data_IF_551338085370
#
_entry.id   IF_551338085370
#
_cell.length_a   1.000
_cell.length_b   1.000
_cell.length_c   1.000
_cell.angle_alpha   90.00
_cell.angle_beta   90.00
_cell.angle_gamma   90.00
#
_symmetry.space_group_name_H-M   'P 1'
#
loop_
_entity.id
_entity.type
_entity.pdbx_description
1 polymer ?
#
# COMPACT_ATOMS: atom_id res chain seq x y z
N UNK A 1 18.64 -14.55 -33.61
CA UNK A 1 18.59 -14.46 -32.25
C UNK A 1 17.51 -13.16 -31.42
N UNK A 2 16.18 -12.40 -31.77
CA UNK A 2 15.54 -11.87 -31.65
C UNK A 2 15.29 -11.64 -30.09
N UNK A 3 15.67 -11.05 -29.57
CA UNK A 3 15.88 -10.88 -28.19
C UNK A 3 14.64 -10.09 -28.18
N UNK A 4 13.57 -10.33 -27.22
CA UNK A 4 12.06 -9.99 -27.34
C UNK A 4 12.25 -9.16 -25.89
N UNK A 5 12.20 -7.75 -26.35
CA UNK A 5 12.03 -6.79 -25.10
C UNK A 5 11.38 -7.26 -24.05
N UNK A 6 12.12 -7.72 -22.93
CA UNK A 6 11.09 -8.08 -21.82
C UNK A 6 10.15 -6.98 -21.28
N UNK A 7 8.87 -7.37 -20.98
CA UNK A 7 7.79 -6.50 -20.73
C UNK A 7 8.29 -5.19 -19.28
N UNK A 8 9.52 -4.95 -19.07
CA UNK A 8 10.08 -4.19 -17.82
C UNK A 8 10.95 -2.94 -19.01
N UNK A 9 11.30 -3.60 -19.95
CA UNK A 9 11.52 -3.00 -21.18
C UNK A 9 10.66 -1.81 -21.77
N UNK A 10 9.72 -2.28 -22.22
CA UNK A 10 8.44 -1.70 -22.67
C UNK A 10 7.76 -0.78 -21.73
N UNK A 11 8.27 -0.55 -20.39
CA UNK A 11 7.54 0.22 -19.04
C UNK A 11 8.22 1.43 -19.62
N UNK A 12 8.48 2.32 -20.64
CA UNK A 12 8.87 3.99 -20.86
C UNK A 12 7.91 4.80 -19.61
N UNK A 13 8.40 5.40 -18.82
CA UNK A 13 7.63 6.22 -17.65
C UNK A 13 7.16 7.81 -18.52
N UNK A 14 6.52 7.89 -18.41
CA UNK A 14 5.74 9.14 -19.10
C UNK A 14 6.33 10.80 -18.66
N UNK A 15 6.53 10.89 -19.86
CA UNK A 15 7.14 12.31 -19.99
C UNK A 15 7.10 13.69 -18.18
N UNK A 16 5.94 13.25 -18.16
CA UNK A 16 5.84 14.29 -16.48
C UNK A 16 6.77 13.42 -15.45
N UNK A 17 6.46 12.19 -15.13
CA UNK A 17 7.15 11.25 -14.18
C UNK A 17 8.72 11.53 -14.67
N UNK A 18 9.15 11.17 -15.91
CA UNK A 18 10.63 11.44 -16.18
C UNK A 18 11.20 13.19 -15.52
N UNK A 19 10.43 13.91 -15.93
CA UNK A 19 10.55 15.56 -15.42
C UNK A 19 10.53 15.87 -14.35
N UNK A 20 9.50 14.89 -13.50
CA UNK A 20 9.52 14.98 -11.75
C UNK A 20 10.97 14.19 -11.52
N UNK A 21 11.57 12.73 -12.01
CA UNK A 21 12.88 12.16 -11.90
C UNK A 21 13.77 13.09 -12.05
N UNK A 22 14.00 13.95 -13.00
CA UNK A 22 15.03 15.05 -13.91
C UNK A 22 15.10 15.69 -12.71
N UNK A 23 14.28 16.48 -12.79
CA UNK A 23 14.49 17.47 -11.50
C UNK A 23 14.86 16.82 -9.66
N UNK A 24 14.41 16.00 -9.99
CA UNK A 24 14.78 14.96 -8.41
C UNK A 24 16.33 14.73 -8.21
N UNK A 25 16.88 14.68 -9.74
CA UNK A 25 18.38 14.28 -9.60
C UNK A 25 19.22 15.45 -9.62
N UNK A 26 18.55 16.57 -10.27
CA UNK A 26 19.47 17.77 -9.89
C UNK A 26 19.18 18.35 -8.85
N UNK A 27 18.17 18.29 -8.11
CA UNK A 27 18.47 18.59 -6.74
C UNK A 27 19.34 17.64 -6.04
N UNK A 28 19.05 16.48 -6.23
CA UNK A 28 20.10 15.84 -5.43
C UNK A 28 21.47 16.03 -5.65
N UNK A 29 22.00 17.00 -6.50
CA UNK A 29 23.49 17.31 -6.79
C UNK A 29 23.70 18.71 -5.96
N UNK A 30 22.69 19.40 -5.65
CA UNK A 30 22.86 20.64 -4.68
C UNK A 30 23.19 19.94 -2.88
N UNK A 31 24.23 20.55 -2.30
CA UNK A 31 24.68 19.82 -1.16
C UNK A 31 24.33 19.44 0.15
N UNK A 32 22.71 19.12 -0.33
CA UNK A 32 22.03 19.10 1.01
C UNK A 32 21.58 17.62 0.68
N UNK A 33 22.18 16.51 1.10
CA UNK A 33 21.78 15.27 1.18
C UNK A 33 20.05 14.80 1.75
N UNK A 34 19.09 14.36 0.39
CA UNK A 34 17.61 13.84 1.20
C UNK A 34 17.97 12.77 2.51
N UNK A 35 17.54 13.43 3.48
CA UNK A 35 17.27 13.04 5.03
C UNK A 35 16.77 11.50 4.43
N UNK A 36 17.63 10.47 4.99
CA UNK A 36 17.13 9.12 5.00
C UNK A 36 15.95 9.31 6.22
N UNK A 37 14.64 8.38 5.40
CA UNK A 37 13.81 8.33 6.34
C UNK A 37 13.52 7.17 7.47
N UNK A 38 13.45 8.03 8.71
CA UNK A 38 13.71 6.85 9.77
C UNK A 38 12.51 6.14 10.25
N UNK A 39 12.31 5.28 10.59
CA UNK A 39 10.68 4.45 11.34
C UNK A 39 10.09 5.65 12.75
N UNK A 40 10.87 5.80 12.86
CA UNK A 40 10.42 7.04 14.27
C UNK A 40 9.76 8.25 13.51
N UNK A 41 10.47 8.75 12.46
CA UNK A 41 9.49 9.92 11.88
C UNK A 41 8.21 9.71 11.34
N UNK A 42 8.40 8.55 10.71
CA UNK A 42 6.79 8.02 9.99
C UNK A 42 6.12 7.60 11.22
N UNK A 43 6.34 6.58 12.51
CA UNK A 43 5.45 6.61 13.52
C UNK A 43 5.08 7.77 13.89
N UNK A 44 5.60 8.88 14.26
CA UNK A 44 5.07 10.04 14.56
C UNK A 44 4.68 10.94 13.95
N UNK A 45 4.79 11.01 12.65
CA UNK A 45 3.56 11.38 11.34
C UNK A 45 2.30 10.75 11.58
N UNK A 46 2.31 9.60 11.58
CA UNK A 46 1.50 8.43 11.61
C UNK A 46 0.31 9.07 12.81
N UNK A 47 1.09 8.64 13.97
CA UNK A 47 0.64 9.44 15.40
C UNK A 47 -0.13 10.52 15.17
N UNK A 48 0.36 11.92 14.87
CA UNK A 48 0.08 12.83 14.57
C UNK A 48 -0.99 13.09 13.16
N UNK A 49 -1.11 12.32 12.60
CA UNK A 49 -2.39 12.42 11.80
C UNK A 49 -3.62 11.44 11.70
N UNK A 50 -3.08 10.68 12.65
CA UNK A 50 -4.46 9.50 13.28
C UNK A 50 -5.04 10.34 14.40
N UNK A 51 -4.21 11.19 15.23
CA UNK A 51 -4.25 11.20 16.82
C UNK A 51 -4.58 10.11 18.15
N UNK A 52 -3.85 9.51 17.32
CA UNK A 52 -3.61 8.43 18.38
C UNK A 52 -2.29 7.20 18.63
N UNK A 53 -1.30 6.90 19.48
CA UNK A 53 -0.12 6.17 19.54
C UNK A 53 -0.20 4.74 19.80
N UNK A 54 -1.59 4.35 20.00
CA UNK A 54 -1.82 3.00 20.37
C UNK A 54 -1.78 2.17 18.29
N UNK A 55 -0.66 1.44 18.68
CA UNK A 55 -0.29 0.60 17.68
C UNK A 55 -0.51 -1.01 18.25
N UNK A 56 -1.02 -1.35 19.38
CA UNK A 56 -0.97 -2.54 19.42
C UNK A 56 0.20 -3.06 19.75
N UNK A 57 0.41 -4.49 19.46
CA UNK A 57 2.03 -4.90 19.58
C UNK A 57 2.94 -4.17 19.12
N UNK A 58 4.38 -4.21 19.72
CA UNK A 58 5.10 -3.51 18.83
C UNK A 58 5.83 -3.76 18.28
N UNK A 59 5.25 -5.50 17.60
CA UNK A 59 5.97 -6.11 16.89
C UNK A 59 6.69 -5.67 15.59
N UNK A 60 6.11 -4.45 14.85
CA UNK A 60 6.36 -4.28 13.71
C UNK A 60 7.41 -3.22 13.15
N UNK A 61 7.67 -2.70 14.53
CA UNK A 61 9.08 -1.81 14.24
C UNK A 61 9.96 -2.26 13.43
N UNK A 62 10.56 -3.55 14.04
CA UNK A 62 11.61 -4.48 13.57
C UNK A 62 11.73 -4.60 12.01
N UNK A 63 10.71 -4.93 11.88
CA UNK A 63 10.02 -5.09 10.23
C UNK A 63 10.44 -3.67 9.62
N UNK A 64 9.88 -3.00 9.94
CA UNK A 64 9.80 -1.64 9.44
C UNK A 64 10.99 -0.84 9.23
N UNK A 65 11.86 -0.78 10.13
CA UNK A 65 13.29 -0.28 10.22
C UNK A 65 13.78 -1.44 9.05
N UNK A 66 14.25 -2.78 9.02
CA UNK A 66 14.35 -3.25 8.19
C UNK A 66 14.42 -2.64 6.85
N UNK A 67 12.97 -2.91 6.23
CA UNK A 67 12.56 -2.40 5.41
C UNK A 67 13.24 -1.31 4.65
N UNK A 68 12.66 -0.54 5.33
CA UNK A 68 13.18 1.23 5.34
C UNK A 68 14.75 1.49 4.84
N UNK A 69 16.03 0.32 5.81
CA UNK A 69 17.23 0.49 5.72
C UNK A 69 17.24 -0.21 3.53
N UNK A 70 16.79 -0.96 3.61
CA UNK A 70 17.13 -1.98 2.61
C UNK A 70 16.49 -1.11 1.71
N UNK A 71 15.37 -0.15 1.61
CA UNK A 71 15.04 0.35 0.89
C UNK A 71 15.90 1.69 0.01
N UNK A 72 16.45 2.11 1.55
CA UNK A 72 17.97 3.07 1.65
C UNK A 72 19.30 2.47 0.74
N UNK A 73 19.53 1.49 1.13
CA UNK A 73 20.91 1.24 0.91
C UNK A 73 20.74 0.37 -0.62
N UNK A 74 19.43 -0.26 -0.74
CA UNK A 74 20.09 -1.15 -1.93
C UNK A 74 18.81 -1.22 -2.94
N UNK A 75 18.05 -0.57 -2.76
CA UNK A 75 16.75 -0.55 -3.55
C UNK A 75 16.39 0.74 -4.61
N UNK A 76 17.92 1.25 -4.80
CA UNK A 76 17.94 2.77 -6.08
C UNK A 76 16.82 3.50 -6.31
N UNK A 77 16.31 3.54 -5.21
CA UNK A 77 15.07 4.39 -5.18
C UNK A 77 15.44 5.89 -6.22
N UNK A 78 14.48 6.53 -7.14
CA UNK A 78 14.26 7.97 -7.19
C UNK A 78 13.35 9.03 -6.75
N UNK A 79 13.22 9.87 -7.24
CA UNK A 79 12.41 10.28 -6.33
C UNK A 79 10.90 9.94 -6.14
N UNK A 80 10.11 9.87 -6.89
CA UNK A 80 8.94 9.10 -7.05
C UNK A 80 8.84 7.83 -6.29
N UNK A 81 9.78 7.47 -6.45
CA UNK A 81 10.03 5.83 -5.73
C UNK A 81 9.96 6.15 -3.96
N UNK A 82 10.81 7.07 -3.61
CA UNK A 82 10.89 7.54 -1.78
C UNK A 82 9.42 8.53 -1.78
N UNK A 83 8.70 8.82 -2.47
CA UNK A 83 7.55 9.26 -2.39
C UNK A 83 6.67 8.68 -1.86
N UNK A 84 6.95 7.56 -2.83
CA UNK A 84 5.52 6.30 -2.89
C UNK A 84 6.17 5.80 -1.96
N UNK A 85 7.23 5.29 -1.61
CA UNK A 85 7.80 4.48 -0.28
C UNK A 85 6.89 5.57 0.61
N UNK A 86 7.22 6.17 1.04
CA UNK A 86 6.95 6.95 2.39
C UNK A 86 5.04 7.36 2.22
N UNK A 87 4.54 7.42 0.97
CA UNK A 87 3.45 7.75 1.04
C UNK A 87 2.39 6.14 1.89
N UNK A 88 2.97 5.19 1.32
CA UNK A 88 2.78 3.98 1.56
C UNK A 88 2.89 3.81 2.79
N UNK A 89 3.93 3.46 3.40
CA UNK A 89 4.29 3.04 4.66
C UNK A 89 3.46 3.86 5.37
N UNK A 90 3.32 5.53 5.28
CA UNK A 90 2.34 5.93 6.36
C UNK A 90 0.89 5.70 6.23
N UNK A 91 0.26 5.31 5.09
CA UNK A 91 -0.77 4.72 4.98
C UNK A 91 -1.11 3.28 5.75
N UNK A 92 -0.03 2.60 5.69
CA UNK A 92 -0.35 1.47 6.42
C UNK A 92 -0.43 1.47 7.76
N UNK A 93 0.61 2.20 8.55
CA UNK A 93 0.34 3.17 10.22
C UNK A 93 -0.47 3.35 10.37
N UNK A 94 -1.12 4.40 9.82
CA UNK A 94 -2.36 5.39 9.83
C UNK A 94 -3.39 4.30 10.01
N UNK A 95 -3.66 3.14 9.10
CA UNK A 95 -4.36 2.26 9.18
C UNK A 95 -4.26 0.83 9.74
N UNK A 96 -3.09 0.79 10.80
CA UNK A 96 -3.04 0.33 11.70
C UNK A 96 -3.42 0.74 13.07
N UNK A 97 -3.17 2.55 13.58
CA UNK A 97 -4.27 3.08 14.46
C UNK A 97 -5.32 3.01 14.62
N UNK A 98 -5.86 3.53 13.15
CA UNK A 98 -7.52 3.56 12.68
C UNK A 98 -8.09 1.64 13.15
N UNK A 99 -7.38 0.72 12.78
CA UNK A 99 -8.01 -0.65 13.54
C UNK A 99 -7.89 -0.89 14.86
N UNK A 100 -6.67 -0.18 15.34
CA UNK A 100 -6.51 -0.61 16.77
C UNK A 100 -7.63 0.44 17.57
N UNK A 101 -8.19 1.47 16.78
CA UNK A 101 -8.99 2.14 17.85
C UNK A 101 -10.43 2.09 17.59
N UNK A 102 -10.28 1.16 16.51
CA UNK A 102 -11.85 0.35 16.00
C UNK A 102 -12.09 -0.97 16.35
N UNK A 103 -10.94 -1.47 17.24
CA UNK A 103 -11.17 -3.32 17.91
C UNK A 103 -11.48 -2.46 19.24
N UNK A 104 -11.20 -0.90 20.17
CA UNK A 104 -11.75 -0.74 20.89
C UNK A 104 -13.12 0.46 20.81
N UNK A 105 -13.61 0.76 20.06
CA UNK A 105 -15.00 1.52 19.64
C UNK A 105 -16.08 -0.06 19.27
N UNK A 106 -15.43 -1.13 18.25
CA UNK A 106 -16.58 -1.69 18.06
C UNK A 106 -16.08 -3.54 18.69
N UNK A 107 -16.47 -3.05 19.98
CA UNK A 107 -16.22 -5.07 20.52
C UNK A 107 -16.36 -6.02 19.96
N UNK A 108 -17.26 -5.63 19.16
CA UNK A 108 -18.19 -6.71 18.79
C UNK A 108 -16.99 -7.40 17.90
N UNK A 109 -16.40 -7.17 16.98
CA UNK A 109 -15.10 -7.40 16.40
C UNK A 109 -14.43 -8.62 16.91
N UNK A 110 -13.98 -8.49 17.87
CA UNK A 110 -13.27 -9.57 18.68
C UNK A 110 -13.86 -10.83 18.91
N UNK A 111 -15.39 -10.70 19.08
CA UNK A 111 -16.31 -11.82 18.74
C UNK A 111 -16.97 -12.44 17.78
N UNK A 112 -16.32 -12.04 16.51
CA UNK A 112 -16.63 -12.70 15.49
C UNK A 112 -15.84 -13.57 15.36
N UNK A 113 -16.89 -15.19 14.91
CA UNK A 113 -16.45 -16.32 14.29
C UNK A 113 -15.96 -16.22 12.82
N UNK A 114 -14.83 -16.30 12.63
CA UNK A 114 -14.51 -17.12 11.06
C UNK A 114 -14.66 -18.39 10.94
N UNK A 115 -15.69 -19.20 10.48
CA UNK A 115 -15.73 -20.49 10.19
C UNK A 115 -15.68 -20.71 8.56
N UNK A 116 -14.62 -21.82 8.94
CA UNK A 116 -13.90 -22.36 7.47
C UNK A 116 -13.33 -21.70 6.37
N UNK A 117 -12.63 -20.61 7.27
CA UNK A 117 -11.87 -20.06 5.80
C UNK A 117 -11.62 -20.51 4.55
N UNK A 118 -12.16 -20.25 3.29
CA UNK A 118 -11.30 -20.89 2.19
C UNK A 118 -9.81 -19.69 1.83
N UNK A 119 -8.81 -20.51 2.00
CA UNK A 119 -7.60 -19.38 1.64
C UNK A 119 -6.91 -19.85 0.34
N UNK A 120 -6.73 -18.94 -0.44
CA UNK A 120 -5.91 -19.01 -1.80
C UNK A 120 -4.45 -18.78 -1.54
N UNK A 121 -3.57 -19.89 -1.93
CA UNK A 121 -1.99 -19.45 -1.65
C UNK A 121 -1.54 -19.99 -2.80
N UNK A 122 -0.47 -19.32 -3.81
CA UNK A 122 -0.10 -20.02 -4.97
C UNK A 122 1.44 -19.10 -5.27
N UNK A 123 1.62 -19.26 -6.03
CA UNK A 123 2.97 -18.06 -6.56
C UNK A 123 2.22 -17.31 -7.75
N UNK A 124 3.00 -16.21 -7.91
CA UNK A 124 2.36 -14.96 -9.12
C UNK A 124 1.89 -16.00 -10.07
N UNK A 125 1.10 -15.88 -11.05
CA UNK A 125 0.34 -15.97 -12.39
C UNK A 125 0.49 -17.32 -12.40
N UNK A 126 -0.15 -18.04 -11.41
CA UNK A 126 -0.80 -19.48 -11.21
C UNK A 126 -2.31 -19.67 -11.32
N UNK A 127 -2.63 -18.24 -11.81
CA UNK A 127 -4.48 -18.72 -12.15
C UNK A 127 -5.17 -18.47 -10.57
N UNK A 128 -4.72 -18.05 -9.63
CA UNK A 128 -5.02 -17.79 -8.05
C UNK A 128 -6.09 -16.50 -8.17
N UNK A 129 -5.50 -15.59 -8.90
CA UNK A 129 -6.76 -14.16 -9.09
C UNK A 129 -8.00 -15.06 -10.18
N UNK A 130 -8.43 -16.31 -10.75
CA UNK A 130 -9.29 -16.56 -11.51
C UNK A 130 -10.10 -17.43 -10.92
N UNK A 131 -9.69 -18.18 -10.41
CA UNK A 131 -10.04 -19.01 -8.96
C UNK A 131 -10.57 -18.13 -7.92
N UNK A 132 -9.72 -17.26 -7.32
CA UNK A 132 -10.42 -15.94 -6.45
C UNK A 132 -11.90 -15.18 -6.92
N UNK A 133 -11.38 -14.81 -8.35
CA UNK A 133 -13.16 -14.06 -8.24
C UNK A 133 -14.44 -15.04 -8.55
N UNK A 134 -13.80 -17.03 -8.95
CA UNK A 134 -15.08 -17.81 -9.19
C UNK A 134 -15.18 -18.13 -7.65
N UNK A 135 -14.43 -17.84 -6.79
CA UNK A 135 -15.06 -18.17 -5.71
C UNK A 135 -16.07 -16.97 -4.98
N UNK A 136 -15.42 -15.72 -5.42
CA UNK A 136 -16.06 -14.62 -4.58
C UNK A 136 -17.92 -14.53 -5.52
N UNK A 137 -17.82 -15.30 -6.40
CA UNK A 137 -18.92 -15.06 -6.95
C UNK A 137 -20.22 -15.47 -6.46
N UNK A 138 -20.12 -16.45 -5.51
CA UNK A 138 -21.03 -17.13 -4.76
C UNK A 138 -21.56 -16.03 -3.99
N UNK A 139 -22.85 -15.79 -3.88
CA UNK A 139 -23.27 -15.35 -2.93
C UNK A 139 -23.17 -15.66 -1.66
N UNK A 140 -23.15 -16.88 -0.66
CA UNK A 140 -23.11 -17.60 0.32
C UNK A 140 -21.05 -17.47 0.85
N UNK A 141 -20.47 -16.85 -0.28
CA UNK A 141 -18.98 -16.37 0.32
C UNK A 141 -19.10 -15.11 0.16
N UNK A 142 -18.12 -14.59 0.61
CA UNK A 142 -17.40 -12.72 1.29
C UNK A 142 -16.09 -13.23 1.06
N UNK A 143 -15.74 -12.64 0.06
CA UNK A 143 -14.27 -12.25 0.03
C UNK A 143 -13.99 -10.62 -0.04
N UNK A 144 -12.79 -9.88 0.80
CA UNK A 144 -12.85 -8.29 0.59
C UNK A 144 -12.76 -7.78 -0.43
N UNK A 145 -13.77 -6.76 0.04
CA UNK A 145 -13.56 -5.95 -1.22
C UNK A 145 -12.54 -4.92 -2.05
N UNK A 146 -11.76 -4.56 -2.72
CA UNK A 146 -10.91 -3.67 -2.73
C UNK A 146 -10.95 -2.20 -2.17
N UNK A 147 -12.35 -1.33 -1.64
CA UNK A 147 -11.69 -0.59 -1.12
C UNK A 147 -12.25 -0.78 0.48
N UNK A 148 -12.17 -2.04 0.90
CA UNK A 148 -12.33 -2.38 2.31
C UNK A 148 -11.02 -2.46 2.61
N UNK A 149 -10.08 -3.67 1.63
CA UNK A 149 -8.80 -3.71 2.13
C UNK A 149 -7.97 -2.30 2.15
N UNK A 150 -8.03 -1.35 1.17
CA UNK A 150 -7.22 0.22 0.52
C UNK A 150 -7.44 1.02 2.23
N UNK A 151 -8.49 0.85 2.66
CA UNK A 151 -9.42 1.79 3.52
C UNK A 151 -10.12 0.74 4.21
N UNK A 152 -9.51 0.18 5.40
CA UNK A 152 -10.72 -0.70 6.72
C UNK A 152 -11.24 -0.22 7.87
N UNK A 153 -10.67 0.92 8.33
CA UNK A 153 -11.42 2.06 9.08
C UNK A 153 -12.48 2.93 8.08
N UNK A 154 -13.71 3.30 8.45
CA UNK A 154 -14.37 2.72 9.72
C UNK A 154 -14.87 1.24 9.05
N UNK A 155 -14.83 0.60 10.42
CA UNK A 155 -15.59 -1.28 9.87
C UNK A 155 -17.03 -0.83 9.66
N UNK A 156 -17.46 -0.05 9.79
CA UNK A 156 -19.30 0.17 9.28
C UNK A 156 -19.59 0.73 7.63
N UNK A 157 -20.47 0.97 7.08
CA UNK A 157 -20.63 1.22 5.68
C UNK A 157 -20.80 2.46 5.11
N UNK A 158 -20.43 3.51 6.60
CA UNK A 158 -20.95 4.63 6.95
C UNK A 158 -19.87 5.03 5.37
N UNK A 159 -20.32 6.55 5.17
CA UNK A 159 -19.23 6.69 4.05
C UNK A 159 -18.77 6.23 2.82
N UNK A 160 -19.32 4.49 2.96
CA UNK A 160 -19.29 3.94 1.61
C UNK A 160 -18.74 3.93 0.18
N UNK A 161 -19.87 5.46 -0.07
CA UNK A 161 -19.65 5.70 -1.52
C UNK A 161 -18.59 6.82 -1.71
N UNK A 162 -18.07 7.09 -0.50
CA UNK A 162 -16.56 8.08 -0.46
C UNK A 162 -15.82 7.40 -0.85
N UNK A 163 -15.54 5.94 0.21
CA UNK A 163 -14.51 4.96 0.59
C UNK A 163 -14.38 4.76 -0.79
N UNK A 164 -15.48 4.00 -1.74
CA UNK A 164 -15.05 3.21 -2.49
C UNK A 164 -14.64 4.57 -4.09
N UNK A 165 -15.16 5.80 -4.44
CA UNK A 165 -14.59 6.77 -4.91
C UNK A 165 -12.90 7.18 -4.88
N UNK A 166 -12.65 6.59 -3.22
CA UNK A 166 -11.49 6.97 -3.29
C UNK A 166 -10.42 5.87 -3.69
N UNK A 167 -10.43 4.64 -3.21
CA UNK A 167 -10.12 3.52 -4.21
C UNK A 167 -10.36 3.41 -5.47
N UNK A 168 -10.96 3.95 -6.38
CA UNK A 168 -11.69 4.26 -7.60
C UNK A 168 -10.16 4.95 -8.27
N UNK A 169 -9.98 5.71 -7.68
CA UNK A 169 -9.36 7.17 -7.91
C UNK A 169 -7.46 6.48 -7.57
N UNK A 170 -7.70 5.63 -6.67
CA UNK A 170 -6.27 5.24 -6.57
C UNK A 170 -6.01 4.19 -7.48
N UNK A 171 -6.68 3.30 -7.73
CA UNK A 171 -6.67 2.45 -8.92
C UNK A 171 -6.44 3.18 -10.46
N UNK A 172 -7.45 4.16 -10.38
CA UNK A 172 -6.99 5.23 -11.86
C UNK A 172 -5.80 5.34 -11.73
N UNK A 173 -4.97 5.99 -10.53
CA UNK A 173 -4.20 6.71 -11.02
C UNK A 173 -2.77 5.46 -10.69
N UNK A 174 -3.25 4.43 -10.12
CA UNK A 174 -1.75 3.27 -10.82
C UNK A 174 -1.73 3.29 -11.93
N UNK A 175 -3.09 2.89 -12.86
CA UNK A 175 -3.25 2.64 -14.10
C UNK A 175 -2.78 3.51 -15.19
N UNK A 176 -2.97 5.12 -14.67
CA UNK A 176 -2.02 5.79 -15.34
C UNK A 176 -0.77 6.16 -15.04
N UNK A 177 0.05 5.72 -13.81
CA UNK A 177 1.56 5.86 -13.90
C UNK A 177 2.12 4.37 -15.07
N UNK A 178 1.15 3.13 -14.59
CA UNK A 178 1.81 1.66 -15.03
C UNK A 178 0.50 1.05 -16.19
N UNK A 179 0.16 1.88 -17.22
CA UNK A 179 -0.72 1.15 -17.94
C UNK A 179 -0.36 0.32 -18.88
N UNK A 180 0.01 -0.12 -19.00
CA UNK A 180 1.01 -1.64 -19.34
C UNK A 180 1.15 -2.72 -18.31
N UNK A 181 0.70 -2.70 -17.11
CA UNK A 181 0.46 -3.23 -16.22
C UNK A 181 -1.15 -4.33 -16.03
N UNK A 182 -1.18 -4.93 -16.81
CA UNK A 182 -2.17 -5.43 -17.18
C UNK A 182 -1.97 -7.05 -16.50
#
# INVERSE_FOLDING_TARGET
>A
MNSTVTTLQKTRPFLPVRLLNGCGALLGKTRIPPGRVRAVDLIETAKQRCGSDDFGKDDFFEALSRLLESCHSEAQLNLIGKIALRTNVLHTLSSRLEMERDRQLYPGIARQEIREPLLIIGLPRSGTTLLHILLAADPDHRSPLMWEVMTPSPPTLADEKRRIRRATRSCNYFSWLAPTFR
#
